data_IF_817750589660
#
_entry.id   IF_817750589660
#
_cell.length_a   1.000
_cell.length_b   1.000
_cell.length_c   1.000
_cell.angle_alpha   90.00
_cell.angle_beta   90.00
_cell.angle_gamma   90.00
#
_symmetry.space_group_name_H-M   'P 1'
#
loop_
_entity.id
_entity.type
_entity.pdbx_description
1 polymer ?
#
# COMPACT_ATOMS: atom_id res chain seq x y z
N UNK A 1 5.34 -19.58 2.74
CA UNK A 1 5.08 -17.94 3.81
C UNK A 1 6.13 -16.94 2.98
N UNK A 2 7.61 -17.54 2.81
CA UNK A 2 8.49 -16.29 2.50
C UNK A 2 7.75 -15.88 0.39
N UNK A 3 7.62 -16.90 -0.31
CA UNK A 3 6.53 -16.31 -1.48
C UNK A 3 5.71 -15.49 -1.54
N UNK A 4 4.38 -15.74 -0.03
CA UNK A 4 3.52 -14.59 0.06
C UNK A 4 4.03 -13.49 0.27
N UNK A 5 5.28 -13.31 1.34
CA UNK A 5 5.52 -12.32 2.17
C UNK A 5 5.85 -11.34 0.71
N UNK A 6 6.92 -12.20 -0.54
CA UNK A 6 7.70 -11.29 -1.34
C UNK A 6 6.11 -10.64 -2.73
N UNK A 7 5.12 -11.23 -2.84
CA UNK A 7 4.05 -11.28 -3.08
C UNK A 7 3.21 -9.87 -2.69
N UNK A 8 3.09 -9.70 -1.28
CA UNK A 8 2.63 -8.00 -0.35
C UNK A 8 3.95 -7.36 -0.57
N UNK A 9 4.95 -7.74 -0.84
CA UNK A 9 6.09 -6.56 -0.21
C UNK A 9 6.12 -5.80 -2.33
N UNK A 10 5.93 -6.86 -3.05
CA UNK A 10 5.94 -6.51 -4.67
C UNK A 10 4.91 -5.79 -4.90
N UNK A 11 3.64 -5.92 -4.45
CA UNK A 11 2.46 -4.92 -4.31
C UNK A 11 2.51 -3.71 -3.74
N UNK A 12 2.84 -3.62 -2.48
CA UNK A 12 4.32 -2.53 -1.99
C UNK A 12 4.81 -1.54 -2.98
N UNK A 13 5.32 -1.95 -3.33
CA UNK A 13 6.35 -1.42 -4.09
C UNK A 13 5.49 -1.03 -5.21
N UNK A 14 5.08 -1.68 -6.15
CA UNK A 14 4.46 -0.99 -7.33
C UNK A 14 3.18 -0.07 -7.30
N UNK A 15 3.00 0.00 -5.74
CA UNK A 15 1.85 1.30 -5.27
C UNK A 15 3.05 2.47 -4.62
N UNK A 16 4.10 2.29 -4.91
CA UNK A 16 5.10 3.73 -4.54
C UNK A 16 6.30 3.90 -5.50
N UNK A 17 6.61 3.10 -6.12
CA UNK A 17 7.68 2.79 -7.07
C UNK A 17 7.44 3.15 -8.72
N UNK A 18 7.70 2.85 -9.40
CA UNK A 18 7.38 2.73 -11.13
C UNK A 18 7.42 1.71 -11.40
N UNK A 19 8.94 0.55 -10.71
CA UNK A 19 9.24 -0.64 -11.16
C UNK A 19 9.80 -0.97 -9.98
N UNK A 20 9.67 -2.81 -9.98
CA UNK A 20 10.36 -3.00 -9.06
C UNK A 20 12.05 -2.94 -9.06
N UNK A 21 12.76 -2.80 -10.49
CA UNK A 21 13.78 -1.91 -11.11
C UNK A 21 14.22 -0.82 -10.08
N UNK A 22 13.07 0.18 -10.01
CA UNK A 22 13.72 1.49 -9.55
C UNK A 22 13.96 1.01 -8.43
N UNK A 23 13.21 0.71 -7.68
CA UNK A 23 13.17 0.12 -5.99
C UNK A 23 14.27 -0.45 -5.50
N UNK A 24 14.96 -1.34 -6.00
CA UNK A 24 16.17 -2.48 -5.62
C UNK A 24 17.29 -1.79 -6.51
N UNK A 25 17.17 -1.07 -7.01
CA UNK A 25 18.48 -0.47 -7.67
C UNK A 25 18.87 0.62 -6.86
N UNK A 26 17.93 1.59 -6.86
CA UNK A 26 18.22 3.01 -6.81
C UNK A 26 18.04 2.90 -5.26
N UNK A 27 16.72 2.70 -4.87
CA UNK A 27 16.55 2.56 -3.21
C UNK A 27 17.16 1.60 -2.16
N UNK A 28 16.97 0.69 -2.86
CA UNK A 28 18.10 -0.44 -1.50
C UNK A 28 19.25 -0.30 -2.29
N UNK A 29 20.03 -0.55 -3.57
CA UNK A 29 21.11 -0.41 -3.86
C UNK A 29 21.80 -1.26 -4.21
N UNK A 30 20.72 -2.60 -4.36
CA UNK A 30 20.90 -3.55 -4.95
C UNK A 30 21.21 -4.23 -6.29
N UNK A 31 22.01 -5.29 -6.62
CA UNK A 31 22.39 -5.97 -7.82
C UNK A 31 21.08 -6.99 -8.36
N UNK A 32 20.55 -7.25 -9.37
CA UNK A 32 19.39 -7.79 -10.33
C UNK A 32 19.60 -9.09 -9.58
N UNK A 33 20.85 -9.73 -9.51
CA UNK A 33 21.01 -11.05 -8.59
C UNK A 33 20.98 -10.65 -7.32
N UNK A 34 21.54 -10.22 -6.52
CA UNK A 34 20.86 -10.38 -5.06
C UNK A 34 19.47 -9.89 -4.85
N UNK A 35 19.03 -9.23 -5.89
CA UNK A 35 17.22 -9.10 -5.66
C UNK A 35 16.60 -10.50 -5.97
N UNK A 36 16.91 -10.88 -7.04
CA UNK A 36 16.42 -12.09 -7.48
C UNK A 36 16.54 -13.30 -6.35
N UNK A 37 17.93 -13.64 -5.54
CA UNK A 37 18.11 -14.40 -4.67
C UNK A 37 17.15 -14.26 -3.33
N UNK A 38 17.23 -13.21 -3.23
CA UNK A 38 16.13 -12.90 -2.32
C UNK A 38 14.81 -13.26 -2.29
N UNK A 39 14.31 -12.56 -3.22
CA UNK A 39 12.95 -13.00 -3.90
C UNK A 39 12.87 -14.95 -3.82
N UNK A 40 14.21 -15.48 -4.37
CA UNK A 40 13.79 -16.94 -4.13
C UNK A 40 14.22 -17.49 -2.91
N UNK A 41 14.33 -16.94 -2.17
CA UNK A 41 14.78 -17.36 -0.11
C UNK A 41 16.05 -17.58 0.28
N UNK A 42 16.58 -17.18 -1.19
CA UNK A 42 18.48 -18.13 -1.22
C UNK A 42 19.24 -17.24 -0.25
N UNK A 43 18.86 -16.25 -0.09
CA UNK A 43 19.82 -15.17 0.83
C UNK A 43 18.59 -14.77 1.37
N UNK A 44 19.29 -13.76 2.74
CA UNK A 44 18.39 -12.98 3.66
C UNK A 44 19.18 -11.27 3.09
N UNK A 45 18.24 -10.48 3.50
CA UNK A 45 18.34 -9.12 3.74
C UNK A 45 19.07 -8.53 4.63
N UNK A 46 19.84 -7.76 5.01
CA UNK A 46 20.50 -7.18 6.16
C UNK A 46 19.51 -6.53 7.02
N UNK A 47 19.73 -6.17 7.76
CA UNK A 47 18.65 -4.89 8.94
C UNK A 47 18.20 -3.97 7.53
N UNK A 48 19.36 -3.11 7.04
CA UNK A 48 19.16 -1.82 7.14
C UNK A 48 18.72 -2.39 5.71
N UNK A 49 18.58 -3.20 5.00
CA UNK A 49 17.69 -3.39 3.68
C UNK A 49 16.22 -4.20 3.70
N UNK A 50 16.68 -4.64 5.47
CA UNK A 50 14.89 -4.97 5.40
C UNK A 50 14.53 -3.65 5.77
N UNK A 51 14.75 -2.76 6.93
CA UNK A 51 13.90 -1.78 6.75
C UNK A 51 13.55 -0.97 6.39
N UNK A 52 14.48 -0.49 4.94
CA UNK A 52 13.59 -0.02 3.68
C UNK A 52 12.48 -0.80 3.23
N UNK A 53 12.88 -1.79 3.22
CA UNK A 53 11.17 -2.56 2.67
C UNK A 53 10.09 -2.74 4.01
N UNK A 54 10.69 -2.14 4.55
CA UNK A 54 9.23 -2.14 5.81
C UNK A 54 8.61 -0.12 5.62
N UNK A 55 9.55 0.29 5.46
CA UNK A 55 9.27 1.81 5.32
C UNK A 55 8.50 1.72 3.79
N UNK A 56 8.57 1.09 3.05
CA UNK A 56 7.22 1.44 2.10
C UNK A 56 6.02 1.53 2.67
N UNK A 57 5.66 0.79 3.84
CA UNK A 57 4.25 -0.07 4.41
C UNK A 57 4.33 1.94 5.30
N UNK A 58 2.92 1.98 6.18
CA UNK A 58 3.02 2.55 6.97
C UNK A 58 3.14 2.08 8.07
N UNK A 59 3.17 2.72 9.13
CA UNK A 59 3.17 1.10 10.80
C UNK A 59 1.91 0.37 10.73
N UNK A 60 1.29 0.82 10.54
CA UNK A 60 -0.58 0.25 10.42
C UNK A 60 -0.67 -0.66 9.25
N UNK A 61 -0.12 -0.48 8.19
CA UNK A 61 -0.35 -1.26 6.73
C UNK A 61 0.88 -2.56 6.76
N UNK A 62 2.20 -2.14 7.63
CA UNK A 62 3.08 -3.40 8.10
C UNK A 62 1.82 -4.26 8.99
N UNK A 63 1.44 -3.72 9.81
CA UNK A 63 0.73 -4.24 10.78
C UNK A 63 -0.17 -5.17 9.91
N UNK A 64 -1.06 -5.03 9.37
CA UNK A 64 -2.24 -5.52 8.61
C UNK A 64 -1.21 -6.82 7.75
N UNK A 65 -0.07 -6.40 6.99
CA UNK A 65 1.00 -7.16 6.38
C UNK A 65 1.46 -8.77 6.87
N UNK A 66 1.40 -8.29 8.45
CA UNK A 66 2.30 -9.37 9.43
C UNK A 66 0.57 -10.24 9.68
N UNK A 67 -0.62 -9.66 9.47
CA UNK A 67 -1.44 -10.09 9.86
C UNK A 67 -2.14 -10.86 8.96
N UNK A 68 -2.00 -11.09 8.00
CA UNK A 68 -2.28 -11.70 6.44
C UNK A 68 -1.36 -12.40 6.50
N UNK A 69 0.07 -12.80 6.65
CA UNK A 69 0.69 -13.64 6.82
C UNK A 69 0.52 -14.09 7.85
N UNK A 70 0.10 -14.31 9.02
CA UNK A 70 -0.57 -15.04 10.34
C UNK A 70 -1.69 -15.95 9.56
N UNK A 71 -2.17 -15.49 8.86
CA UNK A 71 -3.71 -16.25 8.21
C UNK A 71 -2.87 -17.00 7.50
N UNK A 72 -1.90 -17.21 6.67
CA UNK A 72 -1.55 -17.71 5.57
C UNK A 72 -1.11 -19.34 5.97
N UNK A 73 -0.84 -19.22 7.05
CA UNK A 73 -0.23 -20.19 8.34
C UNK A 73 -1.11 -20.84 8.51
N UNK A 74 -2.16 -19.92 9.30
CA UNK A 74 -3.74 -21.12 10.15
C UNK A 74 -4.04 -21.52 8.69
N UNK A 75 -4.58 -20.88 7.55
CA UNK A 75 -5.40 -21.19 6.73
C UNK A 75 -4.26 -21.67 5.27
N UNK A 76 -3.87 -22.32 4.61
CA UNK A 76 -3.24 -22.27 3.63
C UNK A 76 -3.65 -22.21 2.40
N UNK A 77 -5.19 -22.20 2.47
CA UNK A 77 -5.96 -22.05 1.22
C UNK A 77 -6.52 -20.51 0.99
N UNK A 78 -6.13 -19.69 2.05
CA UNK A 78 -5.81 -18.32 1.51
C UNK A 78 -4.39 -17.70 0.93
N UNK A 79 -3.35 -18.29 0.56
CA UNK A 79 -2.15 -18.18 0.44
C UNK A 79 -2.32 -17.47 -1.08
N UNK A 80 -3.50 -18.02 -1.92
CA UNK A 80 -3.47 -17.48 -3.21
C UNK A 80 -4.41 -16.30 -3.24
N UNK A 81 -5.13 -15.61 -2.43
CA UNK A 81 -5.82 -14.83 -2.24
C UNK A 81 -5.33 -13.33 -1.53
N UNK A 82 -3.74 -13.69 -0.69
CA UNK A 82 -3.47 -13.16 0.39
C UNK A 82 -3.44 -11.37 0.01
N UNK A 83 -2.46 -10.93 -1.31
CA UNK A 83 -2.78 -9.95 -1.64
C UNK A 83 -4.52 -9.47 -1.69
N UNK A 84 -5.22 -9.93 -2.39
CA UNK A 84 -6.31 -9.15 -2.79
C UNK A 84 -7.08 -9.12 -1.55
N UNK A 85 -7.02 -10.05 -0.07
CA UNK A 85 -7.39 -9.78 1.21
C UNK A 85 -6.95 -8.57 1.94
N UNK A 86 -5.82 -8.69 1.77
CA UNK A 86 -4.73 -7.47 1.95
C UNK A 86 -5.28 -5.98 1.73
N UNK A 87 -5.44 -6.16 0.33
CA UNK A 87 -6.29 -4.75 -0.47
C UNK A 87 -7.62 -4.86 0.42
N UNK A 88 -8.60 -5.49 0.13
CA UNK A 88 -10.01 -5.44 0.43
C UNK A 88 -9.93 -4.92 2.21
N UNK A 89 -9.19 -5.35 2.95
CA UNK A 89 -9.25 -5.56 4.72
C UNK A 89 -8.53 -3.81 4.63
N UNK A 90 -7.45 -3.58 4.08
CA UNK A 90 -7.07 -2.12 3.82
C UNK A 90 -8.89 -1.23 4.06
N UNK A 91 -8.87 -1.34 2.74
CA UNK A 91 -10.21 -0.53 2.41
C UNK A 91 -11.03 -0.21 3.09
N UNK A 92 -11.64 -1.55 3.67
CA UNK A 92 -12.91 -1.89 4.75
C UNK A 92 -12.65 -1.14 5.73
N UNK A 93 -11.27 -1.11 6.59
CA UNK A 93 -10.76 -0.12 7.43
C UNK A 93 -10.80 1.60 7.38
N UNK A 94 -10.01 1.49 6.06
CA UNK A 94 -10.62 3.17 5.59
C UNK A 94 -11.84 3.38 5.67
N UNK A 95 -12.70 2.89 5.13
CA UNK A 95 -14.19 3.49 5.36
C UNK A 95 -14.92 3.68 6.47
N UNK A 96 -14.02 2.43 7.83
CA UNK A 96 -14.59 2.92 8.92
C UNK A 96 -13.72 3.85 9.65
N UNK A 97 -12.47 4.24 9.49
CA UNK A 97 -12.13 5.34 9.80
C UNK A 97 -12.89 6.67 9.30
N UNK A 98 -12.91 6.51 8.10
CA UNK A 98 -13.90 7.64 7.69
C UNK A 98 -15.51 8.06 7.79
N UNK A 99 -15.91 6.78 8.04
CA UNK A 99 -17.39 6.50 9.02
C UNK A 99 -17.16 7.51 10.47
N UNK A 100 -15.76 7.82 11.38
CA UNK A 100 -16.10 7.83 12.42
C UNK A 100 -15.34 9.56 12.17
N UNK A 101 -15.39 9.80 13.59
CA UNK A 101 -15.21 11.35 14.05
C UNK A 101 -13.54 11.59 14.05
N UNK A 102 -12.60 10.75 13.72
CA UNK A 102 -11.58 11.01 13.99
C UNK A 102 -10.86 10.34 12.33
N UNK A 103 -11.37 10.02 11.54
CA UNK A 103 -10.92 9.62 10.03
C UNK A 103 -10.92 10.74 9.31
N UNK A 104 -9.64 10.92 8.98
CA UNK A 104 -9.48 12.60 7.36
C UNK A 104 -8.90 11.91 6.57
N UNK A 105 -9.51 12.06 5.19
CA UNK A 105 -8.88 11.37 3.89
C UNK A 105 -8.43 12.49 3.22
N UNK A 106 -7.58 12.82 2.52
CA UNK A 106 -6.24 13.82 1.80
C UNK A 106 -6.15 13.01 0.31
N UNK A 107 -5.99 13.85 -0.42
CA UNK A 107 -5.19 13.76 -2.18
C UNK A 107 -4.22 14.16 -1.96
N UNK A 108 -3.17 13.25 -2.53
CA UNK A 108 -1.65 14.18 -2.65
C UNK A 108 -1.51 13.69 -3.84
N UNK A 109 -1.35 14.85 -4.68
CA UNK A 109 -0.80 14.98 -6.55
C UNK A 109 1.03 14.15 -6.49
N UNK A 110 0.90 13.41 -6.85
CA UNK A 110 2.60 13.10 -7.04
C UNK A 110 2.79 13.76 -8.47
N UNK A 111 3.62 14.79 -8.61
CA UNK A 111 3.84 15.24 -9.87
C UNK A 111 5.54 14.82 -10.40
N UNK A 112 5.32 14.12 -10.75
CA UNK A 112 6.23 13.53 -11.73
C UNK A 112 6.69 13.99 -13.00
N UNK A 113 8.10 14.68 -13.05
CA UNK A 113 7.64 15.76 -14.30
C UNK A 113 8.25 14.53 -15.66
N UNK A 114 8.36 13.31 -15.46
CA UNK A 114 8.78 12.37 -16.84
C UNK A 114 7.49 11.41 -16.96
N UNK A 115 6.64 11.72 -16.43
CA UNK A 115 5.69 10.56 -16.79
C UNK A 115 4.57 10.82 -17.33
N UNK A 116 3.84 10.31 -18.42
CA UNK A 116 2.77 10.69 -19.03
C UNK A 116 1.60 10.16 -18.17
N UNK A 117 1.54 9.35 -17.21
CA UNK A 117 0.27 8.89 -16.70
C UNK A 117 0.68 9.53 -14.75
N UNK A 118 -0.34 10.52 -15.06
CA UNK A 118 -0.77 11.08 -13.30
C UNK A 118 -1.08 9.94 -12.27
N UNK A 119 -0.52 10.00 -11.47
CA UNK A 119 -1.44 8.90 -9.97
C UNK A 119 -1.64 10.09 -9.20
N UNK A 120 -2.58 9.37 -8.60
CA UNK A 120 -2.46 10.47 -7.11
C UNK A 120 -2.68 9.49 -5.75
N UNK A 121 -2.14 9.91 -4.94
CA UNK A 121 -1.83 8.96 -3.58
C UNK A 121 -3.45 9.66 -2.33
N UNK A 122 -3.80 8.37 -2.44
CA UNK A 122 -5.61 8.81 -1.61
C UNK A 122 -4.76 8.44 -0.13
N UNK A 123 -4.56 9.48 1.07
CA UNK A 123 -4.59 9.08 2.55
C UNK A 123 -5.65 8.93 3.23
N UNK A 124 -5.41 7.89 4.22
CA UNK A 124 -6.97 7.85 4.66
C UNK A 124 -6.27 7.52 6.19
N UNK A 125 -6.05 8.56 7.07
CA UNK A 125 -5.62 9.03 8.28
C UNK A 125 -6.54 8.46 9.47
N UNK A 126 -6.12 8.16 10.69
CA UNK A 126 -7.10 8.28 11.97
C UNK A 126 -6.24 8.53 12.91
N UNK A 127 -6.71 10.14 13.59
CA UNK A 127 -6.13 11.14 14.45
C UNK A 127 -6.21 10.24 15.85
N UNK A 128 -5.61 10.27 16.83
CA UNK A 128 -5.65 10.42 17.90
C UNK A 128 -5.37 11.30 18.68
N UNK A 129 -5.53 12.80 18.40
CA UNK A 129 -5.80 13.94 19.02
C UNK A 129 -4.57 14.35 19.96
N UNK A 130 -4.44 13.99 21.40
CA UNK A 130 -3.34 14.41 22.20
C UNK A 130 -2.09 13.88 22.05
N UNK A 131 -2.19 12.55 21.55
CA UNK A 131 -1.19 11.73 21.27
C UNK A 131 -0.14 11.52 20.43
N UNK A 132 -0.74 12.80 19.25
CA UNK A 132 0.66 13.72 18.70
C UNK A 132 0.83 12.42 17.55
N UNK A 133 0.33 11.65 17.19
CA UNK A 133 0.91 10.23 16.17
C UNK A 133 -0.80 9.74 15.69
N UNK A 134 -0.83 9.70 14.06
CA UNK A 134 -1.93 8.90 13.47
C UNK A 134 -1.80 7.72 12.73
N UNK A 135 -2.53 6.83 12.71
CA UNK A 135 -2.62 5.78 11.95
C UNK A 135 -3.45 5.90 10.12
N UNK A 136 -2.17 5.34 9.40
CA UNK A 136 -2.68 6.03 7.85
C UNK A 136 -2.35 4.66 6.81
N UNK A 137 -3.54 4.79 5.99
CA UNK A 137 -3.50 3.95 5.23
C UNK A 137 -3.19 4.76 3.42
N UNK A 138 -2.14 3.90 2.67
CA UNK A 138 -1.95 4.99 1.81
C UNK A 138 -2.44 3.77 0.23
N UNK A 139 -3.26 4.89 -0.65
CA UNK A 139 -3.94 4.29 -2.15
C UNK A 139 -3.47 4.72 -3.02
N UNK A 140 -2.66 4.03 -4.01
CA UNK A 140 -2.62 4.46 -5.08
C UNK A 140 -3.42 4.46 -6.47
N UNK A 141 -4.07 5.45 -6.85
CA UNK A 141 -4.97 5.62 -7.90
C UNK A 141 -4.82 5.93 -9.23
N UNK A 142 -5.13 5.62 -10.11
CA UNK A 142 -5.09 6.22 -11.74
C UNK A 142 -5.47 7.66 -11.58
N UNK A 143 -4.65 7.77 -12.59
CA UNK A 143 -5.54 9.60 -12.24
C UNK A 143 -6.44 10.40 -12.68
N UNK A 144 -7.25 9.29 -13.55
CA UNK A 144 -8.46 9.59 -14.55
C UNK A 144 -9.75 9.67 -13.44
N UNK A 145 -9.36 8.99 -11.60
CA UNK A 145 -10.08 9.04 -10.72
C UNK A 145 -10.31 10.26 -10.19
N UNK A 146 -9.23 10.88 -10.24
CA UNK A 146 -8.99 12.67 -9.66
C UNK A 146 -9.70 13.53 -10.58
N UNK A 147 -10.40 13.45 -12.21
CA UNK A 147 -11.30 13.87 -12.31
C UNK A 147 -12.61 13.82 -12.10
N UNK A 148 -12.91 12.79 -11.79
CA UNK A 148 -14.56 12.70 -11.39
C UNK A 148 -14.57 13.36 -9.72
N UNK A 149 -13.37 13.49 -8.65
CA UNK A 149 -13.67 13.77 -7.51
C UNK A 149 -13.13 15.33 -7.11
N UNK A 150 -12.53 15.48 -8.20
CA UNK A 150 -12.53 17.53 -8.72
C UNK A 150 -13.26 18.03 -9.33
N UNK A 151 -13.79 17.24 -10.13
CA UNK A 151 -14.90 17.98 -10.89
C UNK A 151 -16.06 18.58 -9.57
N UNK A 152 -16.29 18.36 -8.09
CA UNK A 152 -17.30 18.04 -7.70
C UNK A 152 -18.50 16.98 -7.60
N UNK A 153 -18.24 16.37 -8.95
CA UNK A 153 -19.41 15.24 -8.96
C UNK A 153 -19.71 14.47 -7.79
N UNK A 154 -18.80 13.81 -7.09
CA UNK A 154 -18.86 13.25 -6.06
C UNK A 154 -17.99 13.59 -5.19
N UNK A 155 -19.00 13.68 -3.66
CA UNK A 155 -18.11 13.73 -2.18
C UNK A 155 -16.82 12.79 -2.28
N UNK A 156 -15.79 13.02 -1.81
CA UNK A 156 -14.68 11.99 -1.40
C UNK A 156 -14.89 11.24 -0.50
N UNK A 157 -16.09 10.90 0.64
CA UNK A 157 -16.34 10.23 1.46
C UNK A 157 -17.24 9.49 0.73
N UNK A 158 -18.16 9.97 0.16
CA UNK A 158 -18.94 9.18 -0.55
C UNK A 158 -18.39 8.01 -1.74
N UNK A 159 -17.29 8.33 -2.60
CA UNK A 159 -16.35 8.04 -3.59
C UNK A 159 -15.46 7.05 -3.12
N UNK A 160 -15.03 7.10 -1.41
CA UNK A 160 -14.48 6.35 -0.88
C UNK A 160 -15.11 4.81 -0.66
N UNK A 161 -16.43 5.19 -0.24
CA UNK A 161 -17.20 4.01 0.47
C UNK A 161 -17.98 2.96 -0.43
N UNK A 162 -18.07 3.45 -1.93
CA UNK A 162 -18.59 3.03 -3.32
C UNK A 162 -18.07 2.62 -4.37
N UNK A 163 -16.74 3.34 -4.61
CA UNK A 163 -15.93 3.22 -5.92
C UNK A 163 -14.52 2.98 -5.28
N UNK A 164 -14.12 2.81 -4.20
CA UNK A 164 -12.84 2.84 -3.38
C UNK A 164 -12.23 1.24 -4.48
N UNK A 165 -13.21 0.40 -3.60
CA UNK A 165 -12.78 -1.03 -3.57
C UNK A 165 -12.64 -1.37 -4.48
N UNK A 166 -13.42 -1.46 -6.21
CA UNK A 166 -13.56 -1.68 -7.63
C UNK A 166 -12.10 -0.67 -8.40
N UNK A 167 -11.85 0.55 -7.74
CA UNK A 167 -10.72 1.26 -8.27
C UNK A 167 -9.51 0.52 -8.20
N UNK A 168 -9.24 0.45 -6.73
CA UNK A 168 -8.24 -0.74 -6.25
C UNK A 168 -7.84 -2.07 -6.03
N UNK A 169 -8.42 -2.55 -5.55
CA UNK A 169 -8.72 -4.04 -5.94
C UNK A 169 -8.81 -4.80 -7.50
#
# INVERSE_FOLDING_TARGET
MHEIYIELVLSGIFEKYDSEVAFYKHHLGLSQEHWEQWKQGKISLNPEESQKIKNIFSDYEWMLLQKILRQTIIYPEKRQVAVEEYKKLKIKIAQKWLNSNCGIVEFQQIKEEDKKEHLIDLRVSLQYGEWGFDDVLNFRLPAAIQHQVVSQKVALLDWVNQELESAYV
#
